data_IF_665097922915
#
_entry.id   IF_665097922915
#
_cell.length_a   1.000
_cell.length_b   1.000
_cell.length_c   1.000
_cell.angle_alpha   90.00
_cell.angle_beta   90.00
_cell.angle_gamma   90.00
#
_symmetry.space_group_name_H-M   'P 1'
#
loop_
_entity.id
_entity.type
_entity.pdbx_description
1 polymer ?
#
# COMPACT_ATOMS: atom_id res chain seq x y z
N UNK A 1 -5.68 10.73 -17.41
CA UNK A 1 -6.11 10.60 -16.62
C UNK A 1 -5.59 9.63 -15.72
N UNK A 2 -4.58 9.70 -14.44
CA UNK A 2 -4.15 9.40 -13.43
C UNK A 2 -4.85 7.98 -13.32
N UNK A 3 -4.92 6.59 -13.36
CA UNK A 3 -4.95 5.57 -13.06
C UNK A 3 -5.17 5.89 -11.81
N UNK A 4 -7.05 5.85 -11.11
CA UNK A 4 -7.29 5.96 -10.08
C UNK A 4 -6.72 4.96 -8.83
N UNK A 5 -7.05 5.47 -7.82
CA UNK A 5 -6.51 4.33 -6.58
C UNK A 5 -6.67 2.57 -7.02
N UNK A 6 -8.31 2.49 -7.14
CA UNK A 6 -8.69 1.14 -6.88
C UNK A 6 -7.64 0.08 -8.31
N UNK A 7 -7.59 0.69 -9.72
CA UNK A 7 -6.74 0.55 -10.38
C UNK A 7 -5.38 0.17 -9.86
N UNK A 8 -4.58 0.94 -9.62
CA UNK A 8 -3.44 0.70 -9.13
C UNK A 8 -3.21 -0.20 -8.18
N UNK A 9 -4.32 0.15 -6.65
CA UNK A 9 -4.37 -1.25 -5.86
C UNK A 9 -4.92 -2.93 -6.60
N UNK A 10 -5.34 -2.83 -7.46
CA UNK A 10 -6.15 -4.04 -8.11
C UNK A 10 -4.88 -4.53 -8.88
N UNK A 11 -3.62 -3.79 -9.63
CA UNK A 11 -2.71 -4.29 -10.24
C UNK A 11 -1.80 -4.86 -9.18
N UNK A 12 -1.61 -3.68 -8.34
CA UNK A 12 -0.36 -4.17 -7.67
C UNK A 12 -0.20 -5.65 -6.64
N UNK A 13 -1.52 -5.79 -6.19
CA UNK A 13 -1.69 -6.99 -5.69
C UNK A 13 -2.17 -8.24 -6.50
N UNK A 14 -2.21 -8.14 -7.58
CA UNK A 14 -2.09 -9.22 -8.62
C UNK A 14 -0.65 -9.75 -9.17
N UNK A 15 0.65 -8.35 -8.98
CA UNK A 15 2.14 -8.40 -9.44
C UNK A 15 2.77 -8.63 -7.82
N UNK A 16 1.44 -8.14 -6.71
CA UNK A 16 2.32 -8.91 -5.52
C UNK A 16 1.15 -9.65 -3.91
N UNK A 17 1.13 -10.87 -4.42
CA UNK A 17 0.15 -11.66 -4.42
C UNK A 17 0.36 -12.03 -2.91
N UNK A 18 1.27 -12.05 -2.10
CA UNK A 18 1.72 -12.37 -0.96
C UNK A 18 2.50 -11.33 -0.05
N UNK A 19 1.99 -11.38 1.29
CA UNK A 19 2.35 -10.49 2.42
C UNK A 19 3.92 -10.66 2.62
N UNK A 20 3.96 -8.97 2.96
CA UNK A 20 5.58 -8.81 2.47
C UNK A 20 6.25 -9.21 4.33
N UNK A 21 5.01 -9.20 5.13
CA UNK A 21 5.31 -9.29 6.83
C UNK A 21 5.28 -11.12 6.71
N UNK A 22 4.30 -12.03 6.14
CA UNK A 22 4.33 -13.23 6.66
C UNK A 22 4.30 -14.13 5.57
N UNK A 23 4.16 -13.76 4.62
CA UNK A 23 3.92 -14.64 3.01
C UNK A 23 2.97 -15.00 2.58
N UNK A 24 2.03 -14.87 3.50
CA UNK A 24 0.24 -15.60 3.25
C UNK A 24 -0.06 -14.00 2.32
N UNK A 25 -1.03 -14.93 1.47
CA UNK A 25 -2.08 -14.08 0.91
C UNK A 25 -2.57 -12.54 1.03
N UNK A 26 -2.23 -11.56 0.37
CA UNK A 26 -2.81 -9.99 0.42
C UNK A 26 -3.76 -9.74 0.16
N UNK A 27 -4.41 -9.03 0.56
CA UNK A 27 -5.78 -8.72 0.37
C UNK A 27 -5.99 -7.09 0.61
N UNK A 28 -4.73 -6.54 0.58
CA UNK A 28 -4.70 -5.02 1.27
C UNK A 28 -3.44 -4.49 0.59
N UNK A 29 -3.65 -3.38 0.25
CA UNK A 29 -2.41 -2.84 -0.22
C UNK A 29 -2.24 -1.34 0.74
N UNK A 30 -1.28 -1.14 1.81
CA UNK A 30 -0.39 -0.30 2.43
C UNK A 30 0.43 0.83 2.07
N UNK A 31 0.38 1.74 2.47
CA UNK A 31 1.50 3.12 1.84
C UNK A 31 2.20 3.08 3.18
N UNK A 32 3.49 2.64 2.68
CA UNK A 32 4.95 2.82 3.43
C UNK A 32 4.84 4.36 4.16
N UNK A 33 5.13 5.14 3.22
CA UNK A 33 4.90 6.68 4.01
C UNK A 33 3.51 6.74 3.93
N UNK A 34 3.07 7.06 4.90
CA UNK A 34 1.94 8.11 4.95
C UNK A 34 1.61 9.69 4.21
N UNK A 35 0.40 9.92 4.14
CA UNK A 35 0.22 11.30 3.32
C UNK A 35 1.05 12.15 3.52
N UNK A 36 0.93 12.64 4.89
CA UNK A 36 0.98 13.04 5.64
C UNK A 36 2.41 13.84 5.10
N UNK A 37 3.42 12.83 5.00
CA UNK A 37 4.63 12.86 4.51
C UNK A 37 5.18 13.71 3.25
N UNK A 38 4.39 13.69 2.54
CA UNK A 38 4.41 13.96 1.39
C UNK A 38 4.10 15.53 1.12
N UNK A 39 4.85 16.10 0.38
CA UNK A 39 4.14 17.94 -0.22
C UNK A 39 3.40 17.81 -0.98
N UNK A 40 2.75 18.83 -1.21
CA UNK A 40 1.75 18.98 -2.40
C UNK A 40 1.64 18.92 -3.80
N UNK A 41 3.44 19.05 -3.87
CA UNK A 41 3.86 18.75 -5.37
C UNK A 41 4.48 17.41 -5.32
N UNK A 42 4.35 16.80 -4.19
CA UNK A 42 4.82 15.25 -4.48
C UNK A 42 3.47 14.04 -4.25
N UNK A 43 2.81 14.38 -4.29
CA UNK A 43 1.22 14.06 -4.22
C UNK A 43 1.16 12.35 -5.36
N UNK A 44 2.00 12.66 -6.54
CA UNK A 44 1.91 11.60 -7.19
C UNK A 44 2.71 10.71 -6.46
N UNK A 45 4.09 10.99 -5.83
CA UNK A 45 4.29 9.90 -5.36
C UNK A 45 3.81 9.08 -4.09
N UNK A 46 2.37 9.22 -3.33
CA UNK A 46 2.29 8.66 -2.48
C UNK A 46 1.36 7.21 -3.23
N UNK A 47 0.86 7.30 -4.60
CA UNK A 47 0.86 6.31 -4.96
C UNK A 47 1.55 5.28 -5.90
N UNK A 48 2.99 5.93 -5.94
CA UNK A 48 3.94 5.32 -6.87
C UNK A 48 4.29 4.07 -6.48
N UNK A 49 4.04 3.05 -6.87
CA UNK A 49 4.75 1.48 -6.52
C UNK A 49 6.04 1.47 -5.46
N UNK A 50 6.80 2.26 -4.93
CA UNK A 50 7.79 2.03 -4.51
C UNK A 50 7.25 2.08 -2.68
N UNK A 51 6.16 2.43 -2.85
CA UNK A 51 5.57 3.70 -1.59
C UNK A 51 4.24 2.52 -1.06
N UNK A 52 4.01 1.74 -1.97
CA UNK A 52 3.29 0.93 -1.71
C UNK A 52 3.63 -0.74 -1.02
N UNK A 53 3.19 -1.63 -0.11
CA UNK A 53 3.25 -3.22 0.04
C UNK A 53 2.04 -3.72 0.54
N UNK A 54 2.20 -4.77 -0.12
CA UNK A 54 1.05 -5.97 -0.03
C UNK A 54 1.15 -6.74 1.15
N UNK A 55 -0.11 -6.43 1.99
CA UNK A 55 -0.38 -7.13 3.69
C UNK A 55 -1.75 -8.23 3.52
N UNK A 56 -1.69 -9.08 3.91
CA UNK A 56 -3.02 -9.90 4.82
C UNK A 56 -3.59 -8.84 6.15
N UNK A 57 -4.86 -8.92 5.85
CA UNK A 57 -5.52 -8.17 7.12
C UNK A 57 -4.58 -7.82 8.65
N UNK A 58 -4.25 -9.39 8.59
CA UNK A 58 -3.88 -9.78 9.88
C UNK A 58 -2.71 -8.68 10.32
N UNK A 59 -2.05 -8.80 9.31
CA UNK A 59 -0.51 -8.12 9.45
C UNK A 59 -0.65 -6.34 9.30
N UNK A 60 -1.54 -6.17 8.28
CA UNK A 60 -2.12 -4.54 8.51
C UNK A 60 -2.40 -3.99 9.44
N UNK A 61 -3.83 -4.82 10.49
CA UNK A 61 -4.16 -4.60 11.47
C UNK A 61 -3.33 -4.07 12.46
N UNK A 62 -2.32 -5.10 12.33
CA UNK A 62 -1.26 -5.24 13.77
C UNK A 62 -0.08 -3.94 13.26
N UNK A 63 -0.36 -3.74 12.48
CA UNK A 63 1.04 -2.45 11.82
C UNK A 63 0.16 -1.09 12.10
N UNK A 64 -1.27 -1.08 12.09
CA UNK A 64 -2.23 0.20 12.42
C UNK A 64 -2.57 0.40 13.35
N UNK A 65 -2.54 -0.78 13.83
CA UNK A 65 -2.99 -0.61 15.75
C UNK A 65 -1.47 -0.24 16.45
N UNK A 66 -0.59 -0.17 15.82
CA UNK A 66 0.98 0.22 16.22
C UNK A 66 0.88 1.67 16.24
N UNK A 67 0.20 2.44 15.13
CA UNK A 67 0.27 4.01 14.61
C UNK A 67 0.40 4.45 13.62
N UNK A 68 -1.00 4.63 13.21
CA UNK A 68 -0.67 5.52 11.63
C UNK A 68 -1.41 7.01 12.38
#
# INVERSE_FOLDING_TARGET
MDPGWPRIRNRYLRMNPRCIMCGELANVVDHITPRRRFRKSEAHLYNHWSNLQSMCARCHNRKTGKGQ
#
